data_IF_742227882307
#
_entry.id   IF_742227882307
#
_cell.length_a   1.000
_cell.length_b   1.000
_cell.length_c   1.000
_cell.angle_alpha   90.00
_cell.angle_beta   90.00
_cell.angle_gamma   90.00
#
_symmetry.space_group_name_H-M   'P 1'
#
loop_
_entity.id
_entity.type
_entity.pdbx_description
1 polymer ?
#
# COMPACT_ATOMS: atom_id res chain seq x y z
N UNK A 1 -4.60 -4.80 5.45
CA UNK A 1 -4.89 -5.74 4.38
C UNK A 1 -3.49 -5.08 3.40
N UNK A 2 -2.44 -5.98 2.38
CA UNK A 2 -1.88 -5.22 1.62
C UNK A 2 -2.37 -5.35 0.02
N UNK A 3 -2.57 -4.47 -1.12
CA UNK A 3 -3.06 -5.02 -2.62
C UNK A 3 -2.31 -5.71 -3.29
N UNK A 4 -2.55 -6.46 -3.86
CA UNK A 4 -1.73 -7.25 -5.28
C UNK A 4 -3.00 -8.42 -5.35
N UNK A 5 -2.14 -9.12 -7.29
CA UNK A 5 -3.44 -9.86 -7.49
C UNK A 5 -2.71 -10.99 -7.15
N UNK A 6 -3.80 -12.06 -7.11
CA UNK A 6 -3.72 -13.34 -6.39
C UNK A 6 -2.25 -14.41 -6.89
N UNK A 7 -2.71 -14.95 -8.05
CA UNK A 7 -1.35 -15.51 -9.08
C UNK A 7 0.02 -15.13 -8.93
N UNK A 8 0.43 -16.18 -9.00
CA UNK A 8 2.37 -16.23 -8.63
C UNK A 8 3.10 -15.72 -9.75
N UNK A 9 2.88 -15.08 -10.34
CA UNK A 9 2.90 -14.50 -11.91
C UNK A 9 3.29 -13.11 -11.69
N UNK A 10 2.34 -12.58 -10.44
CA UNK A 10 2.59 -11.25 -9.91
C UNK A 10 3.58 -11.12 -8.70
N UNK A 11 3.74 -12.24 -7.94
CA UNK A 11 4.49 -12.21 -6.79
C UNK A 11 5.77 -11.13 -7.64
N UNK A 12 6.25 -10.40 -6.61
CA UNK A 12 7.08 -9.42 -6.54
C UNK A 12 7.71 -8.22 -7.75
N UNK A 13 6.20 -7.90 -8.47
CA UNK A 13 5.70 -7.03 -8.97
C UNK A 13 5.36 -5.95 -8.34
N UNK A 14 5.73 -4.68 -9.25
CA UNK A 14 5.57 -2.91 -8.36
C UNK A 14 3.85 -3.53 -7.91
N UNK A 15 3.08 -3.07 -8.95
CA UNK A 15 1.69 -3.75 -7.99
C UNK A 15 0.74 -4.81 -6.87
N UNK A 16 1.95 -5.74 -7.04
CA UNK A 16 1.84 -6.83 -5.51
C UNK A 16 3.03 -6.50 -4.41
N UNK A 17 3.73 -4.80 -4.42
CA UNK A 17 4.33 -4.74 -3.03
C UNK A 17 3.48 -4.49 -1.57
N UNK A 18 2.67 -4.42 -1.64
CA UNK A 18 1.61 -3.70 -0.52
C UNK A 18 1.66 -5.19 0.10
N UNK A 19 0.73 -6.17 -0.78
CA UNK A 19 0.55 -7.62 -0.55
C UNK A 19 1.46 -8.18 -0.23
N UNK A 20 2.56 -8.67 -0.69
CA UNK A 20 4.44 -9.00 -0.71
C UNK A 20 4.93 -8.25 0.43
N UNK A 21 4.60 -7.33 0.97
CA UNK A 21 4.96 -6.29 2.41
C UNK A 21 4.53 -6.86 3.69
N UNK A 22 3.02 -6.87 3.15
CA UNK A 22 2.39 -7.63 4.25
C UNK A 22 2.14 -9.03 4.73
N UNK A 23 2.57 -9.75 3.61
CA UNK A 23 2.89 -11.18 4.08
C UNK A 23 4.10 -11.42 4.70
N UNK A 24 4.87 -10.75 4.39
CA UNK A 24 6.49 -10.89 4.73
C UNK A 24 5.98 -10.23 6.17
N UNK A 25 5.03 -9.69 6.74
CA UNK A 25 5.43 -8.99 8.02
C UNK A 25 4.05 -9.44 8.86
N UNK A 26 3.56 -10.55 8.61
CA UNK A 26 2.53 -11.42 9.27
C UNK A 26 2.53 -11.80 10.69
N UNK A 27 4.01 -12.38 10.76
CA UNK A 27 4.64 -13.13 12.25
C UNK A 27 4.91 -11.49 13.04
N UNK A 28 5.36 -10.44 12.92
CA UNK A 28 5.98 -9.47 13.31
C UNK A 28 5.25 -8.42 13.61
N UNK A 29 3.83 -8.14 13.07
CA UNK A 29 3.00 -7.12 12.90
C UNK A 29 1.75 -7.84 14.59
N UNK A 30 1.53 -6.18 15.57
CA UNK A 30 1.15 -6.26 16.59
C UNK A 30 0.16 -7.43 16.24
N UNK A 31 -0.50 -8.19 17.61
CA UNK A 31 -1.36 -8.68 17.61
C UNK A 31 -3.01 -8.51 17.34
N UNK A 32 -3.11 -6.88 17.98
CA UNK A 32 -4.00 -6.27 17.71
C UNK A 32 -4.44 -5.78 16.64
N UNK A 33 -3.59 -5.98 15.35
CA UNK A 33 -3.70 -5.76 13.82
C UNK A 33 -3.89 -7.37 13.09
N UNK A 34 -5.06 -7.53 12.90
CA UNK A 34 -5.29 -8.51 11.88
C UNK A 34 -5.06 -8.12 10.10
N UNK A 35 -4.64 -9.41 10.26
CA UNK A 35 -4.25 -8.97 8.14
C UNK A 35 -5.53 -9.79 7.86
N UNK A 36 -5.85 -9.14 6.77
CA UNK A 36 -7.18 -9.15 6.04
C UNK A 36 -6.68 -10.22 4.36
N UNK A 37 -6.60 -11.40 4.25
CA UNK A 37 -6.20 -11.59 2.69
C UNK A 37 -7.28 -11.50 1.71
N UNK A 38 -6.76 -10.75 0.78
CA UNK A 38 -7.81 -10.69 -0.15
C UNK A 38 -7.41 -11.72 -1.70
N UNK A 39 -8.06 -12.71 -1.61
CA UNK A 39 -7.86 -13.58 -3.30
C UNK A 39 -8.35 -13.23 -4.20
N UNK A 40 -8.19 -11.75 -4.54
CA UNK A 40 -8.88 -11.19 -5.71
C UNK A 40 -8.14 -10.80 -6.78
N UNK A 41 -7.90 -10.37 -8.11
CA UNK A 41 -7.71 -9.39 -8.52
C UNK A 41 -7.80 -7.74 -8.07
N UNK A 42 -7.23 -7.22 -8.38
CA UNK A 42 -6.89 -5.51 -7.80
C UNK A 42 -7.61 -5.15 -8.22
N UNK A 43 -8.42 -5.23 -8.95
CA UNK A 43 -9.86 -4.26 -9.86
C UNK A 43 -10.58 -4.53 -8.66
N UNK A 44 -10.71 -5.74 -7.90
CA UNK A 44 -11.74 -6.41 -7.17
C UNK A 44 -11.71 -6.27 -6.03
N UNK A 45 -10.44 -5.71 -5.25
CA UNK A 45 -10.40 -5.46 -3.87
C UNK A 45 -11.41 -5.23 -3.31
N UNK A 46 -12.61 -4.43 -3.38
CA UNK A 46 -13.97 -3.59 -2.65
C UNK A 46 -14.47 -4.83 -2.17
N UNK A 47 -14.94 -5.97 -3.15
CA UNK A 47 -15.85 -6.87 -2.69
C UNK A 47 -15.26 -7.72 -1.31
N UNK A 48 -14.38 -8.71 -0.84
CA UNK A 48 -14.33 -8.64 -0.20
C UNK A 48 -13.92 -7.96 1.53
N UNK A 49 -13.95 -6.94 1.27
CA UNK A 49 -13.74 -5.75 2.06
C UNK A 49 -14.73 -5.36 2.67
N UNK A 50 -16.02 -5.21 1.50
CA UNK A 50 -17.36 -4.78 2.12
C UNK A 50 -18.01 -5.97 2.69
N UNK A 51 -17.53 -6.79 2.61
CA UNK A 51 -18.33 -8.03 3.75
C UNK A 51 -17.02 -8.03 5.03
N UNK A 52 -15.86 -7.25 5.09
CA UNK A 52 -15.74 -7.38 6.78
C UNK A 52 -15.58 -5.69 7.23
N UNK A 53 -16.27 -5.34 6.24
CA UNK A 53 -16.48 -3.76 7.14
C UNK A 53 -17.63 -3.50 6.94
N UNK A 54 -18.56 -3.25 7.90
CA UNK A 54 -20.11 -2.65 7.59
C UNK A 54 -20.72 -1.74 7.28
N UNK A 55 -19.40 -0.57 8.64
CA UNK A 55 -19.85 0.54 8.86
C UNK A 55 -18.57 1.73 8.21
N UNK A 56 -19.19 2.75 8.82
CA UNK A 56 -17.90 3.93 8.28
C UNK A 56 -16.71 3.63 9.17
N UNK A 57 -17.49 3.79 10.77
CA UNK A 57 -16.06 3.51 11.90
C UNK A 57 -15.50 2.67 11.88
N UNK A 58 -15.73 1.36 11.43
CA UNK A 58 -14.77 -0.02 10.69
C UNK A 58 -14.01 0.60 10.25
N UNK A 59 -14.48 1.43 8.31
CA UNK A 59 -13.84 1.75 7.83
C UNK A 59 -12.27 2.50 8.48
N UNK A 60 -12.65 3.18 9.29
CA UNK A 60 -11.72 4.63 9.79
C UNK A 60 -10.56 3.32 10.55
N UNK A 61 -10.76 2.05 10.71
CA UNK A 61 -9.71 1.35 11.16
C UNK A 61 -9.11 0.54 10.44
N UNK A 62 -9.22 0.28 8.94
CA UNK A 62 -8.62 -0.05 7.64
C UNK A 62 -7.30 0.80 7.61
N UNK A 63 -6.72 -0.53 7.76
CA UNK A 63 -5.14 0.20 6.75
C UNK A 63 -4.99 -0.79 5.59
N UNK A 64 -4.86 -0.25 4.52
CA UNK A 64 -4.22 -0.31 3.20
C UNK A 64 -2.91 -0.28 2.55
N UNK A 65 -1.92 -1.28 2.50
CA UNK A 65 -0.55 -1.14 2.49
C UNK A 65 -1.05 -1.49 0.45
N UNK A 66 -0.45 -0.47 0.12
CA UNK A 66 -0.41 -0.42 -1.51
C UNK A 66 1.17 0.50 -2.21
N UNK A 67 1.11 -0.03 -3.94
CA UNK A 67 2.31 0.60 -4.49
C UNK A 67 1.72 2.29 -5.16
N UNK A 68 2.10 2.99 -4.55
CA UNK A 68 2.52 4.89 -5.11
C UNK A 68 3.31 5.25 -6.16
N UNK A 69 2.75 5.62 -7.31
CA UNK A 69 3.59 6.01 -8.62
C UNK A 69 4.29 7.59 -8.28
N UNK A 70 3.52 8.07 -7.47
CA UNK A 70 3.49 9.57 -6.85
C UNK A 70 4.74 9.96 -5.87
N UNK A 71 5.26 8.86 -5.01
CA UNK A 71 6.58 8.66 -4.72
C UNK A 71 7.38 7.51 -5.07
N UNK A 72 8.60 7.90 -4.72
CA UNK A 72 10.12 7.36 -5.11
C UNK A 72 10.32 6.25 -4.30
N UNK A 73 11.03 5.09 -5.39
CA UNK A 73 11.14 3.88 -4.37
C UNK A 73 11.81 4.28 -3.61
N UNK A 74 11.72 3.72 -2.12
CA UNK A 74 11.89 3.90 -1.40
C UNK A 74 11.58 4.31 -0.02
N UNK A 75 10.73 5.39 -0.14
CA UNK A 75 9.70 6.78 0.36
C UNK A 75 8.51 5.55 0.83
N UNK A 76 7.67 5.87 2.04
CA UNK A 76 6.98 5.32 2.45
C UNK A 76 6.01 6.63 3.02
N UNK A 77 4.90 6.87 2.66
CA UNK A 77 4.19 7.87 3.38
C UNK A 77 2.80 7.39 4.11
N UNK A 78 2.05 7.72 4.95
CA UNK A 78 0.88 7.56 5.45
C UNK A 78 -0.40 8.54 4.78
N UNK A 79 -1.64 8.30 4.79
CA UNK A 79 -2.35 9.09 4.26
C UNK A 79 -3.72 8.38 4.90
N UNK A 80 -4.91 9.52 5.24
CA UNK A 80 -6.37 9.16 5.46
C UNK A 80 -7.19 10.33 5.30
N UNK A 81 -8.28 9.82 4.72
CA UNK A 81 -9.68 10.39 3.47
C UNK A 81 -8.96 11.04 2.17
N UNK A 82 -7.85 10.54 1.62
CA UNK A 82 -7.38 10.94 0.15
C UNK A 82 -7.84 10.04 -1.12
N UNK A 83 -7.98 10.94 -1.65
CA UNK A 83 -8.76 10.35 -3.16
C UNK A 83 -7.40 8.80 -3.82
N UNK A 84 -8.08 8.10 -4.51
CA UNK A 84 -6.74 7.02 -4.62
C UNK A 84 -5.93 7.32 -5.51
N UNK A 85 -5.46 8.18 -6.45
CA UNK A 85 -4.68 9.07 -6.98
C UNK A 85 -4.51 8.30 -8.45
N UNK A 86 -5.23 7.34 -9.01
CA UNK A 86 -5.45 6.49 -10.13
C UNK A 86 -5.32 5.19 -9.68
N UNK A 87 -4.90 4.67 -8.56
CA UNK A 87 -4.64 3.51 -8.07
C UNK A 87 -5.92 2.20 -7.96
N UNK A 88 -6.31 1.37 -9.23
CA UNK A 88 -7.25 0.49 -9.20
C UNK A 88 -7.76 -0.40 -7.84
N UNK A 89 -6.95 -0.86 -6.98
CA UNK A 89 -7.35 -1.33 -6.16
C UNK A 89 -7.89 -0.63 -5.13
N UNK A 90 -7.81 0.86 -4.38
CA UNK A 90 -8.14 1.95 -3.58
C UNK A 90 -9.64 2.24 -4.25
N UNK A 91 -9.46 2.67 -5.79
CA UNK A 91 -10.73 2.66 -6.37
C UNK A 91 -11.86 1.75 -6.37
N UNK A 92 -11.25 0.32 -6.39
CA UNK A 92 -12.66 -0.32 -5.60
C UNK A 92 -12.96 -0.75 -4.72
N UNK A 93 -12.28 -0.38 -3.50
CA UNK A 93 -12.27 -0.08 -1.80
C UNK A 93 -12.98 0.96 -1.89
N UNK A 94 -13.14 2.44 -2.60
CA UNK A 94 -13.43 3.56 -1.92
C UNK A 94 -15.28 3.23 -2.57
N UNK A 95 -15.42 2.60 -3.81
CA UNK A 95 -16.26 1.94 -4.65
C UNK A 95 -17.71 1.26 -3.64
N UNK A 96 -17.19 0.31 -2.89
CA UNK A 96 -17.44 -0.64 -1.98
C UNK A 96 -17.52 -0.16 -0.44
N UNK A 97 -17.21 0.62 -0.01
CA UNK A 97 -17.50 0.99 1.34
C UNK A 97 -17.87 2.57 1.17
N UNK A 98 -17.96 3.40 -0.09
CA UNK A 98 -18.62 4.45 -0.24
C UNK A 98 -17.93 5.47 0.90
N UNK A 99 -16.70 5.31 0.70
CA UNK A 99 -15.66 6.52 1.83
C UNK A 99 -14.78 6.38 1.46
N UNK A 100 -13.60 7.63 1.70
CA UNK A 100 -12.44 7.36 1.93
C UNK A 100 -11.81 7.79 2.84
N UNK A 101 -12.24 7.30 4.49
CA UNK A 101 -12.45 7.49 5.58
C UNK A 101 -11.85 6.32 6.22
N UNK A 102 -10.43 6.04 5.73
CA UNK A 102 -9.25 4.79 5.95
C UNK A 102 -8.05 5.30 6.01
N UNK A 103 -7.25 4.48 6.16
CA UNK A 103 -5.78 4.67 6.23
C UNK A 103 -5.13 4.19 5.46
N UNK A 104 -4.16 4.62 4.44
CA UNK A 104 -3.27 3.94 3.47
C UNK A 104 -1.69 4.10 3.63
N UNK A 105 -1.19 3.09 3.66
CA UNK A 105 0.09 3.36 3.78
C UNK A 105 0.83 2.84 1.89
N UNK A 106 1.25 3.84 2.03
CA UNK A 106 1.57 4.18 0.22
C UNK A 106 3.21 3.91 0.29
N UNK A 107 3.49 3.02 -0.49
CA UNK A 107 4.71 2.49 -1.14
C UNK A 107 5.06 3.00 -2.18
N UNK A 108 5.86 3.84 -2.69
CA UNK A 108 7.24 4.14 -3.46
C UNK A 108 7.47 3.40 -4.17
N UNK A 109 7.30 3.19 -5.77
CA UNK A 109 7.69 2.57 -6.71
C UNK A 109 8.37 2.74 -8.10
N UNK A 110 8.16 4.66 -8.11
CA UNK A 110 8.94 5.31 -9.24
C UNK A 110 10.22 5.51 -9.25
N UNK A 111 10.96 5.13 -9.91
CA UNK A 111 12.42 5.36 -9.98
C UNK A 111 12.33 7.24 -9.84
N UNK A 112 13.62 7.72 -9.15
CA UNK A 112 13.72 9.06 -9.75
C UNK A 112 15.64 9.44 -9.68
N UNK A 113 16.10 10.63 -9.91
CA UNK A 113 16.93 11.23 -10.18
C UNK A 113 18.14 10.93 -8.87
N UNK A 114 19.02 11.19 -9.25
CA UNK A 114 19.84 11.82 -7.88
C UNK A 114 19.85 12.95 -7.66
N UNK A 115 19.26 13.79 -8.30
CA UNK A 115 18.66 15.12 -7.55
C UNK A 115 17.26 15.06 -6.66
N UNK A 116 16.96 13.23 -6.89
CA UNK A 116 15.12 13.38 -6.18
C UNK A 116 14.70 13.45 -6.99
N UNK A 117 14.31 14.06 -7.96
CA UNK A 117 13.04 14.26 -9.30
C UNK A 117 12.65 13.22 -9.97
N UNK A 118 11.30 13.08 -8.96
CA UNK A 118 10.67 11.70 -9.29
C UNK A 118 10.50 11.58 -11.12
N UNK A 119 10.40 10.25 -11.47
CA UNK A 119 10.41 10.16 -12.59
C UNK A 119 9.08 9.04 -13.04
N UNK A 120 8.06 9.59 -13.05
CA UNK A 120 6.81 9.04 -13.50
C UNK A 120 7.06 7.67 -14.87
N UNK A 121 6.15 7.02 -14.87
CA UNK A 121 6.19 6.30 -16.01
C UNK A 121 4.94 7.00 -17.40
N UNK A 122 5.09 7.12 -18.41
CA UNK A 122 4.28 7.80 -18.92
C UNK A 122 3.29 6.73 -19.28
N UNK A 123 1.89 7.20 -19.07
CA UNK A 123 0.34 7.16 -19.07
C UNK A 123 0.32 5.51 -19.72
N UNK A 124 0.85 5.64 -20.74
CA UNK A 124 0.77 4.37 -21.83
C UNK A 124 1.67 3.16 -21.13
N UNK A 125 2.48 3.23 -20.50
CA UNK A 125 3.51 2.62 -19.80
C UNK A 125 2.93 2.44 -18.51
N UNK A 126 2.24 2.77 -17.76
CA UNK A 126 1.83 2.64 -16.46
C UNK A 126 1.80 1.39 -16.17
N UNK A 127 0.85 0.41 -17.07
CA UNK A 127 0.58 -0.91 -16.64
C UNK A 127 1.46 -2.03 -16.57
N UNK A 128 2.52 -1.83 -17.93
CA UNK A 128 3.70 -2.73 -18.17
C UNK A 128 4.46 -2.56 -16.85
N UNK A 129 4.57 -1.22 -16.08
CA UNK A 129 5.24 -0.38 -15.60
C UNK A 129 5.35 -0.78 -13.77
N UNK A 130 3.68 -1.31 -13.79
CA UNK A 130 3.45 -1.91 -12.46
C UNK A 130 3.74 -3.35 -12.07
N UNK A 131 3.30 -3.76 -13.39
CA UNK A 131 2.91 -5.25 -13.30
C UNK A 131 4.84 -5.91 -13.77
N UNK A 132 5.45 -4.75 -14.04
CA UNK A 132 6.64 -5.58 -13.47
C UNK A 132 7.56 -5.64 -12.34
N UNK A 133 8.39 -6.86 -12.31
CA UNK A 133 9.30 -6.75 -11.06
C UNK A 133 10.22 -6.21 -10.83
N UNK A 134 10.53 -5.70 -9.52
CA UNK A 134 11.60 -5.21 -8.94
C UNK A 134 12.86 -5.71 -9.31
N UNK A 135 13.93 -4.97 -9.94
CA UNK A 135 15.11 -5.03 -10.06
C UNK A 135 15.70 -5.19 -8.65
N UNK A 136 16.84 -6.71 -8.80
CA UNK A 136 18.04 -6.67 -8.17
C UNK A 136 18.45 -5.51 -7.17
N UNK A 137 18.74 -4.45 -7.49
CA UNK A 137 19.13 -2.95 -6.57
C UNK A 137 17.96 -2.42 -5.98
N UNK A 138 16.89 -2.81 -6.75
CA UNK A 138 15.73 -2.26 -6.31
C UNK A 138 14.83 -2.83 -5.45
N UNK A 139 14.91 -3.99 -5.29
CA UNK A 139 14.92 -4.83 -3.83
C UNK A 139 15.74 -4.69 -2.59
N UNK A 140 17.01 -4.24 -2.84
CA UNK A 140 17.64 -3.54 -1.44
C UNK A 140 17.00 -2.80 -0.90
N UNK A 141 16.54 -1.80 -1.67
CA UNK A 141 15.60 -0.49 -0.92
C UNK A 141 14.08 -0.93 -0.45
N UNK A 142 13.92 -2.02 -0.96
CA UNK A 142 12.66 -2.73 -0.58
C UNK A 142 12.45 -3.41 1.35
N UNK A 143 14.12 -4.00 1.58
CA UNK A 143 14.48 -4.01 3.12
C UNK A 143 14.10 -2.80 3.96
N UNK A 144 14.66 -1.75 3.35
CA UNK A 144 14.41 -0.46 4.15
C UNK A 144 13.20 -0.27 4.22
N UNK A 145 12.09 -0.29 2.85
CA UNK A 145 10.52 0.40 3.19
C UNK A 145 9.52 -0.99 3.71
N UNK A 146 10.03 -2.33 4.30
CA UNK A 146 9.87 -3.08 4.77
C UNK A 146 9.78 -2.71 6.30
N UNK A 147 10.89 -2.21 7.10
CA UNK A 147 10.63 -1.89 8.37
C UNK A 147 10.01 -0.72 8.43
N UNK A 148 10.14 0.28 7.16
CA UNK A 148 9.19 1.74 7.67
C UNK A 148 8.10 1.14 7.35
N UNK A 149 7.43 0.17 6.50
CA UNK A 149 5.77 0.00 6.76
C UNK A 149 5.38 -0.87 8.17
N UNK A 150 6.98 -1.87 8.78
CA UNK A 150 6.62 -2.76 9.97
C UNK A 150 6.45 -1.65 10.76
N UNK A 151 6.70 -0.81 11.15
CA UNK A 151 7.00 0.77 12.00
C UNK A 151 5.31 1.33 12.12
N UNK A 152 5.18 1.71 10.98
CA UNK A 152 3.75 2.29 10.41
C UNK A 152 3.17 1.60 10.85
N UNK A 153 2.73 0.37 10.38
CA UNK A 153 1.38 -0.73 11.27
C UNK A 153 1.69 -1.10 12.71
N UNK A 154 3.02 -0.98 13.77
CA UNK A 154 2.97 -0.50 14.68
C UNK A 154 2.49 0.65 15.83
N UNK A 155 2.71 1.82 14.78
CA UNK A 155 2.22 3.20 15.02
C UNK A 155 0.39 3.28 15.14
N UNK A 156 0.59 2.93 14.14
CA UNK A 156 -1.49 3.39 13.66
C UNK A 156 -2.01 3.11 14.82
N UNK A 157 -1.92 1.60 15.10
CA UNK A 157 -3.25 1.27 16.61
C UNK A 157 -2.22 1.86 17.72
N UNK A 158 -1.19 2.10 17.73
CA UNK A 158 -0.58 2.65 19.28
C UNK A 158 -1.35 4.21 19.63
N UNK A 159 -0.72 5.13 18.13
CA UNK A 159 -0.60 6.56 18.29
C UNK A 159 -1.44 7.20 17.67
N UNK A 160 -2.80 6.52 16.68
CA UNK A 160 -3.61 6.95 15.85
C UNK A 160 -3.07 7.18 14.53
N UNK A 161 -3.87 7.37 13.47
CA UNK A 161 -3.64 8.12 12.20
C UNK A 161 -2.42 8.95 12.19
N UNK A 162 -2.95 10.16 13.17
CA UNK A 162 -1.97 11.25 12.80
C UNK A 162 -0.56 11.41 13.52
N UNK A 163 -0.82 10.55 14.66
CA UNK A 163 0.93 10.63 15.12
C UNK A 163 1.45 9.70 14.68
N UNK A 164 1.12 8.53 13.69
CA UNK A 164 1.72 7.55 12.57
C UNK A 164 2.28 8.41 11.28
N UNK A 165 1.07 9.54 11.01
CA UNK A 165 1.33 10.46 10.01
C UNK A 165 3.24 11.23 10.19
N UNK A 166 2.77 11.89 11.39
CA UNK A 166 4.01 13.03 11.86
C UNK A 166 5.21 12.23 11.79
N UNK A 167 5.48 11.11 12.09
CA UNK A 167 6.84 10.40 12.12
C UNK A 167 7.14 9.39 10.97
N UNK A 168 5.92 9.04 10.07
CA UNK A 168 6.67 8.12 8.93
C UNK A 168 6.52 9.13 7.79
N UNK A 169 5.64 10.91 7.68
CA UNK A 169 5.38 11.10 6.43
C UNK A 169 7.35 12.40 6.69
N UNK A 170 7.47 12.41 7.64
CA UNK A 170 9.11 12.82 8.02
C UNK A 170 10.19 12.40 7.38
N UNK A 171 9.63 11.28 7.12
CA UNK A 171 11.59 10.89 6.36
C UNK A 171 11.59 10.84 4.66
#
# INVERSE_FOLDING_TARGET
MGLGNPDDEYVGTRHNVGKDLVEALRGVVPKKVKIAELNVYMNNSGGPIKKLIATKKEAERLIVVHDELDLPLGKVKISFGSSAGGHNGVKSIEKALKTRDYCRVRVGISPSTPSGKLKRPDAEKVVDFVLGKFKPTEQEKLKKVKKIVQEALELIPTEGVQGAMTVINAR
#
